data_IF_388194699879
#
_entry.id   IF_388194699879
#
_cell.length_a   1.000
_cell.length_b   1.000
_cell.length_c   1.000
_cell.angle_alpha   90.00
_cell.angle_beta   90.00
_cell.angle_gamma   90.00
#
_symmetry.space_group_name_H-M   'P 1'
#
loop_
_entity.id
_entity.type
_entity.pdbx_description
1 polymer ?
#
# COMPACT_ATOMS: atom_id res chain seq x y z
N UNK A 1 0.37 -45.32 49.83
CA UNK A 1 0.11 -43.80 49.67
C UNK A 1 0.03 -43.24 48.84
N UNK A 2 -1.03 -43.95 47.93
CA UNK A 2 -1.27 -43.79 46.26
C UNK A 2 -2.12 -42.65 45.96
N UNK A 3 -3.24 -42.48 46.57
CA UNK A 3 -4.53 -41.51 46.73
C UNK A 3 -4.19 -40.23 46.19
N UNK A 4 -2.85 -39.45 46.87
CA UNK A 4 -2.75 -38.17 47.20
C UNK A 4 -2.19 -38.02 45.16
N UNK A 5 -1.15 -38.80 44.89
CA UNK A 5 -0.83 -38.48 43.43
C UNK A 5 -1.70 -38.79 42.22
N UNK A 6 -3.14 -39.18 42.55
CA UNK A 6 -3.88 -39.60 41.89
C UNK A 6 -4.90 -38.33 41.24
N UNK A 7 -5.13 -37.51 42.34
CA UNK A 7 -5.44 -36.33 42.59
C UNK A 7 -5.34 -35.31 42.31
N UNK A 8 -3.44 -35.36 42.60
CA UNK A 8 -2.55 -34.26 41.79
C UNK A 8 -2.63 -34.31 40.53
N UNK A 9 -2.38 -35.95 39.85
CA UNK A 9 -2.28 -35.75 38.64
C UNK A 9 -3.44 -35.00 37.59
N UNK A 10 -4.64 -35.84 37.88
CA UNK A 10 -6.45 -35.14 37.48
C UNK A 10 -6.34 -33.28 37.40
N UNK A 11 -5.98 -32.90 38.82
CA UNK A 11 -5.92 -31.53 38.77
C UNK A 11 -4.88 -31.06 38.03
N UNK A 12 -3.73 -31.54 37.62
CA UNK A 12 -2.48 -31.52 36.83
C UNK A 12 -3.39 -30.86 35.08
N UNK A 13 -3.70 -32.04 34.80
CA UNK A 13 -4.39 -32.44 33.36
C UNK A 13 -5.66 -31.45 33.18
N UNK A 14 -6.65 -31.64 34.41
CA UNK A 14 -7.66 -30.40 34.29
C UNK A 14 -7.20 -29.33 33.96
N UNK A 15 -5.89 -28.26 34.61
CA UNK A 15 -5.39 -27.06 34.72
C UNK A 15 -4.97 -26.61 33.60
N UNK A 16 -4.04 -27.78 32.80
CA UNK A 16 -3.16 -27.94 31.78
C UNK A 16 -3.58 -27.89 30.84
N UNK A 17 -4.87 -28.42 30.36
CA UNK A 17 -5.87 -29.13 29.25
C UNK A 17 -6.21 -27.37 29.10
N UNK A 18 -6.80 -26.46 29.46
CA UNK A 18 -7.88 -25.51 29.48
C UNK A 18 -6.32 -24.23 29.10
N UNK A 19 -5.24 -24.31 29.52
CA UNK A 19 -4.12 -23.39 28.97
C UNK A 19 -3.79 -23.67 28.02
N UNK A 20 -3.25 -25.14 27.13
CA UNK A 20 -3.07 -25.82 25.99
C UNK A 20 -3.96 -25.22 24.93
N UNK A 21 -5.10 -25.62 25.09
CA UNK A 21 -6.52 -25.24 24.53
C UNK A 21 -6.58 -23.62 24.66
N UNK A 22 -6.36 -22.95 24.90
CA UNK A 22 -6.31 -21.54 24.82
C UNK A 22 -4.98 -20.99 23.50
N UNK A 23 -4.03 -21.61 23.95
CA UNK A 23 -2.80 -21.12 23.08
C UNK A 23 -2.78 -21.92 21.91
N UNK A 24 -3.50 -23.35 21.40
CA UNK A 24 -4.33 -23.63 20.60
C UNK A 24 -5.33 -22.75 19.72
N UNK A 25 -6.57 -22.53 20.47
CA UNK A 25 -7.10 -21.56 19.77
C UNK A 25 -6.72 -20.00 19.71
N UNK A 26 -5.79 -19.29 20.52
CA UNK A 26 -5.08 -18.38 20.15
C UNK A 26 -4.26 -18.20 18.54
N UNK A 27 -3.26 -19.54 18.80
CA UNK A 27 -2.95 -19.67 17.56
C UNK A 27 -3.77 -19.77 16.18
N UNK A 28 -5.07 -20.85 16.05
CA UNK A 28 -5.79 -20.61 15.19
C UNK A 28 -6.37 -19.11 14.79
N UNK A 29 -6.76 -18.45 16.10
CA UNK A 29 -7.49 -16.86 15.54
C UNK A 29 -6.14 -16.04 15.02
N UNK A 30 -5.18 -16.50 15.81
CA UNK A 30 -3.65 -15.47 15.74
C UNK A 30 -3.97 -15.28 14.02
N UNK A 31 -3.91 -16.58 13.56
CA UNK A 31 -4.39 -16.34 11.73
C UNK A 31 -4.97 -15.55 10.96
N UNK A 32 -6.24 -15.46 11.91
CA UNK A 32 -7.12 -14.51 10.35
C UNK A 32 -7.80 -13.75 11.23
N UNK A 33 -7.79 -12.94 12.69
CA UNK A 33 -8.60 -12.56 13.14
C UNK A 33 -8.13 -11.31 14.27
N UNK A 34 -6.77 -10.91 14.39
CA UNK A 34 -6.26 -9.94 14.67
C UNK A 34 -5.11 -9.02 13.74
N UNK A 35 -5.54 -9.35 12.50
CA UNK A 35 -4.94 -8.08 11.65
C UNK A 35 -6.49 -7.75 10.97
N UNK A 36 -6.84 -6.86 12.34
CA UNK A 36 -7.96 -5.36 11.11
C UNK A 36 -6.54 -5.19 10.55
N UNK A 37 -7.02 -5.51 9.36
CA UNK A 37 -6.59 -4.98 8.18
C UNK A 37 -6.25 -3.69 8.36
N UNK A 38 -4.96 -3.15 8.57
CA UNK A 38 -5.00 -1.30 8.36
C UNK A 38 -5.06 -1.27 7.16
N UNK A 39 -6.36 -0.21 7.67
CA UNK A 39 -7.44 0.52 6.77
C UNK A 39 -6.14 1.38 6.33
N UNK A 40 -5.26 0.49 4.88
CA UNK A 40 -4.41 0.88 3.69
C UNK A 40 -5.81 1.66 3.41
N UNK A 41 -6.09 2.78 2.78
CA UNK A 41 -6.72 3.45 2.11
C UNK A 41 -6.95 2.66 0.87
N UNK A 42 -8.08 2.45 0.40
CA UNK A 42 -7.85 1.99 -0.96
C UNK A 42 -7.88 2.29 -2.18
N UNK A 43 -6.65 3.95 -2.32
CA UNK A 43 -6.27 4.52 -2.52
C UNK A 43 -4.47 4.48 -2.66
N UNK A 44 -4.09 3.71 -1.63
CA UNK A 44 -3.16 3.67 -1.41
C UNK A 44 -1.95 3.07 -2.10
N UNK A 45 -0.78 3.78 -2.63
CA UNK A 45 -0.22 2.65 -3.33
C UNK A 45 0.55 1.51 -3.06
N UNK A 46 0.13 0.28 -3.73
CA UNK A 46 0.27 -1.08 -3.72
C UNK A 46 1.96 -1.31 -3.92
N UNK A 47 2.40 -1.70 -3.16
CA UNK A 47 4.35 -2.25 -3.36
C UNK A 47 3.95 -3.05 -4.74
N UNK A 48 4.61 -2.40 -5.86
CA UNK A 48 4.82 -3.64 -6.94
C UNK A 48 5.98 -4.57 -6.17
N UNK A 49 5.66 -6.17 -6.80
CA UNK A 49 5.97 -7.21 -6.86
C UNK A 49 7.84 -7.58 -7.17
N UNK A 50 7.57 -6.41 -8.23
CA UNK A 50 9.26 -6.24 -8.58
C UNK A 50 9.54 -5.17 -8.69
N UNK A 51 11.23 -5.25 -8.18
CA UNK A 51 11.91 -3.46 -7.98
C UNK A 51 11.52 -2.89 -9.53
N UNK A 52 10.79 -1.87 -9.14
CA UNK A 52 11.03 -0.81 -10.42
C UNK A 52 12.49 -0.65 -10.99
N UNK A 53 12.71 -0.55 -12.00
CA UNK A 53 14.07 -0.23 -12.80
C UNK A 53 13.75 0.83 -13.85
N UNK A 54 13.67 2.03 -14.08
CA UNK A 54 13.54 2.89 -15.33
C UNK A 54 15.04 2.39 -16.17
N UNK A 55 14.59 2.09 -17.45
CA UNK A 55 16.02 2.18 -18.27
C UNK A 55 15.85 3.90 -19.31
N UNK A 56 15.02 4.27 -19.53
CA UNK A 56 14.96 4.58 -20.43
C UNK A 56 13.80 5.79 -19.86
N UNK A 57 13.91 7.17 -20.04
CA UNK A 57 13.01 8.36 -19.97
C UNK A 57 12.70 8.75 -21.34
N UNK A 58 11.59 9.11 -22.08
CA UNK A 58 11.51 9.64 -23.43
C UNK A 58 10.51 10.51 -23.11
N UNK A 59 11.24 11.95 -23.26
CA UNK A 59 10.89 13.29 -23.10
C UNK A 59 10.54 13.98 -24.42
N UNK A 60 8.93 13.86 -24.74
CA UNK A 60 8.15 14.31 -25.85
C UNK A 60 8.31 15.73 -25.62
N UNK A 61 8.91 16.76 -26.25
CA UNK A 61 8.65 18.38 -26.63
C UNK A 61 7.52 18.64 -27.88
N UNK A 62 6.34 18.22 -28.17
CA UNK A 62 5.50 18.79 -29.24
C UNK A 62 5.77 20.34 -29.20
N UNK A 63 6.65 21.01 -30.13
CA UNK A 63 6.80 22.34 -30.48
C UNK A 63 5.20 21.99 -31.36
N UNK A 64 4.63 23.32 -30.78
CA UNK A 64 2.78 23.58 -31.52
C UNK A 64 1.96 23.56 -30.57
N UNK A 65 1.95 23.46 -29.39
CA UNK A 65 0.51 23.23 -28.33
C UNK A 65 1.08 24.33 -27.54
N UNK A 66 -0.09 25.59 -27.36
CA UNK A 66 -0.05 25.91 -26.49
C UNK A 66 -0.01 25.58 -25.18
N UNK A 67 0.90 26.05 -24.35
CA UNK A 67 1.61 25.57 -22.95
C UNK A 67 -0.01 25.80 -22.09
N UNK A 68 -0.36 25.10 -20.98
CA UNK A 68 -1.53 25.44 -20.58
C UNK A 68 -2.11 26.53 -20.08
N UNK A 69 -0.76 27.86 -19.36
CA UNK A 69 -0.94 28.89 -18.95
C UNK A 69 -1.19 29.93 -20.40
N UNK A 70 -1.04 29.41 -21.72
CA UNK A 70 -1.07 30.29 -22.48
C UNK A 70 -2.46 30.13 -23.47
N UNK A 71 -3.38 29.17 -22.85
CA UNK A 71 -4.49 28.97 -23.47
C UNK A 71 -5.39 30.46 -23.32
N UNK A 72 -5.76 30.99 -22.11
CA UNK A 72 -6.03 32.25 -21.81
C UNK A 72 -6.33 33.25 -21.99
N UNK A 73 -4.61 33.61 -22.36
CA UNK A 73 -4.53 34.84 -22.29
C UNK A 73 -4.05 35.57 -23.74
N UNK A 74 -5.07 36.92 -23.99
CA UNK A 74 -5.04 37.04 -24.70
C UNK A 74 -3.90 38.15 -25.57
N UNK A 75 -3.27 37.50 -26.38
CA UNK A 75 -1.96 37.99 -26.85
C UNK A 75 -2.00 39.03 -27.97
N UNK A 76 -2.66 40.16 -27.89
CA UNK A 76 -2.59 40.93 -29.55
C UNK A 76 -1.27 40.77 -30.38
N UNK A 77 -0.48 41.26 -29.89
CA UNK A 77 0.74 41.22 -30.58
C UNK A 77 1.20 39.48 -31.46
N UNK A 78 0.94 38.37 -30.83
CA UNK A 78 1.18 37.29 -31.56
C UNK A 78 0.10 37.07 -32.49
N UNK A 79 -1.12 37.51 -32.84
CA UNK A 79 -2.02 37.66 -34.37
C UNK A 79 -1.17 38.92 -35.29
N UNK A 80 -0.45 40.15 -34.77
CA UNK A 80 0.54 40.95 -35.84
C UNK A 80 1.55 40.20 -36.34
N UNK A 81 2.37 39.26 -35.70
CA UNK A 81 3.14 38.35 -35.57
C UNK A 81 3.36 37.29 -36.44
N UNK A 82 2.24 36.92 -37.02
CA UNK A 82 1.68 35.56 -37.28
C UNK A 82 2.44 35.44 -38.93
N UNK A 83 2.95 34.84 -38.93
CA UNK A 83 3.81 34.73 -40.35
C UNK A 83 4.90 35.38 -40.75
N UNK A 84 5.16 36.16 -39.99
CA UNK A 84 6.95 37.05 -39.91
C UNK A 84 7.79 36.36 -39.52
N UNK A 85 8.95 35.93 -40.24
CA UNK A 85 9.98 35.44 -40.41
C UNK A 85 10.53 35.48 -38.70
N UNK A 86 11.17 34.32 -37.85
CA UNK A 86 11.76 34.42 -37.15
C UNK A 86 13.21 35.33 -37.06
N UNK A 87 13.19 36.68 -36.13
CA UNK A 87 14.75 37.03 -36.17
C UNK A 87 15.78 37.21 -36.10
N UNK A 88 16.69 36.48 -36.24
CA UNK A 88 18.22 35.92 -36.34
C UNK A 88 18.49 36.02 -35.19
#
# INVERSE_FOLDING_TARGET
>A
MDCCTTIARRHFLKDCGVGLGKVALASLLGGSTLRADDRKDPLSPKQPHYRAKAKAVIHLFMSGAPSHLDLFDYKPKLKELEGKPLPP
#
